data_IF_907266302892
#
_entry.id   IF_907266302892
#
_cell.length_a   1.000
_cell.length_b   1.000
_cell.length_c   1.000
_cell.angle_alpha   90.00
_cell.angle_beta   90.00
_cell.angle_gamma   90.00
#
_symmetry.space_group_name_H-M   'P 1'
#
loop_
_entity.id
_entity.type
_entity.pdbx_description
1 polymer ?
#
# COMPACT_ATOMS: atom_id res chain seq x y z
N UNK A 1 27.77 33.67 -0.95
CA UNK A 1 27.66 31.89 -0.46
C UNK A 1 26.56 31.46 -1.34
N UNK A 2 26.16 31.40 -2.07
CA UNK A 2 25.07 30.62 -2.73
C UNK A 2 25.24 28.95 -2.09
N UNK A 3 23.93 28.71 -1.67
CA UNK A 3 23.69 27.42 -0.86
C UNK A 3 23.14 26.35 -1.62
N UNK A 4 24.04 25.54 -2.33
CA UNK A 4 23.62 24.66 -3.87
C UNK A 4 22.40 23.94 -2.78
N UNK A 5 21.16 23.88 -2.79
CA UNK A 5 20.14 22.95 -2.47
C UNK A 5 20.39 21.72 -3.27
N UNK A 6 21.27 20.78 -2.81
CA UNK A 6 21.03 19.36 -3.43
C UNK A 6 20.00 18.81 -3.74
N UNK A 7 18.89 18.71 -4.45
CA UNK A 7 18.08 17.91 -4.97
C UNK A 7 18.21 16.41 -4.26
N UNK A 8 17.06 16.15 -3.11
CA UNK A 8 17.68 14.80 -2.74
C UNK A 8 17.81 13.78 -3.73
N UNK A 9 18.50 12.62 -3.66
CA UNK A 9 18.98 11.81 -4.20
C UNK A 9 18.06 10.46 -4.50
N UNK A 10 17.54 10.37 -6.27
CA UNK A 10 16.74 9.33 -5.52
C UNK A 10 17.31 8.03 -4.92
N UNK A 11 16.38 7.77 -4.40
CA UNK A 11 17.58 5.85 -3.67
C UNK A 11 17.46 5.15 -5.30
N UNK A 12 18.95 4.57 -5.37
CA UNK A 12 19.50 4.02 -6.38
C UNK A 12 18.91 2.25 -6.28
N UNK A 13 18.32 1.70 -7.49
CA UNK A 13 17.87 0.79 -7.85
C UNK A 13 19.05 -0.14 -7.50
N UNK A 14 18.15 -1.32 -6.74
CA UNK A 14 19.10 -2.96 -6.47
C UNK A 14 18.34 -3.65 -6.99
N UNK A 15 19.37 -4.49 -7.52
CA UNK A 15 18.96 -5.99 -7.73
C UNK A 15 18.73 -7.12 -6.77
N UNK A 16 17.62 -7.56 -6.22
CA UNK A 16 17.49 -8.76 -5.84
C UNK A 16 16.88 -10.12 -6.58
N UNK A 17 16.57 -10.97 -5.94
CA UNK A 17 16.02 -12.50 -6.41
C UNK A 17 15.14 -12.84 -5.28
N UNK A 18 13.92 -13.44 -5.91
CA UNK A 18 13.20 -14.21 -5.18
C UNK A 18 13.67 -14.97 -4.56
N UNK A 19 13.80 -15.42 -3.12
CA UNK A 19 14.54 -16.27 -2.36
C UNK A 19 13.69 -17.34 -1.67
N UNK A 20 12.01 -17.00 -1.79
CA UNK A 20 10.82 -17.82 -1.32
C UNK A 20 9.85 -17.29 -1.58
N UNK A 21 8.53 -17.99 -1.82
CA UNK A 21 6.85 -17.52 -2.44
C UNK A 21 6.24 -18.74 -1.01
N UNK A 22 5.01 -17.92 -0.36
CA UNK A 22 4.22 -18.61 0.34
C UNK A 22 3.09 -18.25 -0.21
N UNK A 23 1.79 -19.14 -0.52
CA UNK A 23 0.95 -18.80 -0.71
C UNK A 23 -0.09 -18.27 0.95
N UNK A 24 -0.79 -17.18 1.09
CA UNK A 24 -0.84 -17.07 2.13
C UNK A 24 -2.72 -17.00 2.53
N UNK A 25 -3.16 -16.80 1.11
CA UNK A 25 -5.00 -16.81 1.14
C UNK A 25 -5.44 -17.23 -1.10
N UNK A 26 -6.01 -17.61 -0.85
CA UNK A 26 -6.31 -17.72 -2.91
C UNK A 26 -5.55 -16.34 -3.32
N UNK A 27 -6.22 -15.30 -3.16
CA UNK A 27 -5.73 -13.93 -3.73
C UNK A 27 -4.41 -13.46 -2.87
N UNK A 28 -3.65 -13.56 -2.16
CA UNK A 28 -2.80 -13.28 -1.79
C UNK A 28 -0.94 -14.23 -1.30
N UNK A 29 -0.30 -13.79 -2.14
CA UNK A 29 1.17 -14.44 -1.88
C UNK A 29 1.99 -13.66 -1.93
N UNK A 30 2.75 -14.27 -0.54
CA UNK A 30 4.08 -13.18 -0.10
C UNK A 30 5.24 -14.18 -0.60
N UNK A 31 6.31 -12.71 -1.41
CA UNK A 31 7.47 -13.22 -1.82
C UNK A 31 8.63 -12.55 -0.79
N UNK A 32 9.59 -13.43 -0.65
CA UNK A 32 10.64 -12.80 0.28
C UNK A 32 11.83 -12.89 -1.33
N UNK A 33 12.51 -11.57 -0.93
CA UNK A 33 13.46 -10.93 -1.78
C UNK A 33 14.65 -10.97 -1.09
N UNK A 34 15.62 -11.61 -2.09
CA UNK A 34 16.87 -11.05 -1.02
C UNK A 34 18.43 -10.10 -2.15
N UNK A 35 19.19 -9.96 -1.42
CA UNK A 35 20.32 -9.24 -1.90
C UNK A 35 20.35 -8.33 -0.87
N UNK A 36 21.26 -7.40 -1.58
CA UNK A 36 21.97 -6.59 -0.18
C UNK A 36 21.29 -5.64 -0.24
N UNK A 37 20.81 -5.14 1.04
CA UNK A 37 20.26 -4.37 1.76
C UNK A 37 20.74 -3.75 2.80
N UNK A 38 21.96 -3.69 3.36
CA UNK A 38 22.54 -3.12 4.54
C UNK A 38 22.43 -1.41 4.32
N UNK A 39 22.31 -0.74 2.93
CA UNK A 39 22.00 0.86 3.31
C UNK A 39 20.87 0.87 2.83
N UNK A 40 19.15 0.13 2.76
CA UNK A 40 18.02 0.37 2.06
C UNK A 40 17.89 0.79 3.13
N UNK A 41 16.97 2.20 2.94
CA UNK A 41 16.11 3.75 3.74
C UNK A 41 15.05 2.54 4.75
N UNK A 42 14.16 3.34 5.36
CA UNK A 42 13.41 3.03 6.18
C UNK A 42 11.84 4.16 5.21
N UNK A 43 10.95 2.52 5.03
CA UNK A 43 9.59 3.40 4.54
C UNK A 43 8.84 2.14 4.58
N UNK A 44 7.41 2.78 4.47
CA UNK A 44 6.41 1.75 4.06
C UNK A 44 5.96 1.58 2.57
N UNK A 45 6.31 1.43 1.54
CA UNK A 45 6.12 1.41 0.42
C UNK A 45 7.84 1.42 -0.32
N UNK A 46 7.62 0.59 -1.06
CA UNK A 46 9.20 0.61 -2.19
C UNK A 46 8.33 0.63 -3.84
N UNK A 47 8.90 0.66 -4.97
CA UNK A 47 8.73 0.38 -6.06
C UNK A 47 10.10 -1.04 -6.49
N UNK A 48 8.83 -2.24 -6.94
CA UNK A 48 9.31 -3.07 -7.96
C UNK A 48 9.01 -3.30 -9.01
N UNK A 49 10.48 -3.29 -9.17
CA UNK A 49 10.87 -3.38 -10.76
C UNK A 49 11.12 -4.55 -11.63
N UNK A 50 9.97 -4.86 -12.74
CA UNK A 50 9.64 -6.81 -12.77
C UNK A 50 10.44 -6.14 -13.78
N UNK A 51 11.54 -7.14 -13.98
CA UNK A 51 12.38 -7.41 -15.42
C UNK A 51 12.59 -8.74 -15.88
N UNK A 52 12.89 -8.93 -17.35
CA UNK A 52 13.21 -10.51 -17.40
C UNK A 52 14.12 -11.28 -16.46
N UNK A 53 13.27 -12.81 -16.62
CA UNK A 53 14.25 -13.71 -16.08
C UNK A 53 15.73 -13.29 -16.86
N UNK A 54 16.52 -14.28 -16.06
CA UNK A 54 18.41 -14.51 -16.50
C UNK A 54 18.92 -12.49 -16.33
N UNK A 55 18.08 -11.36 -15.86
CA UNK A 55 18.60 -10.76 -15.90
C UNK A 55 19.86 -10.42 -14.59
N UNK A 56 21.01 -10.05 -14.92
CA UNK A 56 22.43 -10.26 -14.07
C UNK A 56 22.23 -8.73 -13.82
N UNK A 57 21.93 -8.08 -14.33
CA UNK A 57 22.19 -6.45 -14.05
C UNK A 57 21.08 -5.37 -14.43
N UNK A 58 20.31 -4.19 -13.25
CA UNK A 58 19.03 -4.05 -13.63
C UNK A 58 19.43 -2.86 -14.99
N UNK A 59 18.69 -2.50 -15.84
CA UNK A 59 18.33 -2.00 -17.08
C UNK A 59 19.07 -0.49 -16.40
N UNK A 60 19.72 0.47 -17.43
CA UNK A 60 19.94 2.04 -17.50
C UNK A 60 17.86 2.40 -17.27
N UNK A 61 17.88 3.60 -16.90
CA UNK A 61 16.43 3.83 -16.99
C UNK A 61 16.27 4.22 -18.23
N UNK A 62 16.97 4.72 -19.18
CA UNK A 62 16.39 4.91 -20.57
C UNK A 62 16.75 3.32 -21.77
N UNK A 63 17.47 2.51 -20.92
CA UNK A 63 17.57 1.30 -21.71
C UNK A 63 16.06 0.67 -22.03
N UNK A 64 15.99 0.38 -23.48
CA UNK A 64 14.39 -0.43 -23.52
C UNK A 64 14.85 -2.29 -23.64
N UNK A 65 13.64 -2.88 -23.71
CA UNK A 65 12.46 -2.38 -22.99
C UNK A 65 12.73 -2.06 -21.69
N UNK A 66 11.52 -1.47 -20.91
CA UNK A 66 11.93 -0.68 -19.88
C UNK A 66 11.38 -1.32 -18.74
N UNK A 67 11.58 -1.56 -17.79
CA UNK A 67 11.46 -2.32 -16.68
C UNK A 67 9.50 -2.20 -16.31
N UNK A 68 8.74 -2.94 -16.25
CA UNK A 68 7.72 -2.62 -15.56
C UNK A 68 7.53 -1.97 -14.13
N UNK A 69 7.44 -1.13 -13.59
CA UNK A 69 7.19 -0.17 -12.03
C UNK A 69 6.01 -0.30 -11.47
N UNK A 70 6.03 -0.69 -10.30
CA UNK A 70 4.98 -1.24 -9.28
C UNK A 70 5.22 -0.43 -7.84
N UNK A 71 4.28 -0.02 -7.35
CA UNK A 71 4.17 0.10 -5.98
C UNK A 71 3.61 -0.30 -4.85
N UNK A 72 4.39 -1.24 -4.14
CA UNK A 72 4.04 -2.46 -2.96
C UNK A 72 4.56 -1.69 -1.88
N UNK A 73 3.81 -2.37 -0.91
CA UNK A 73 4.18 -2.16 0.30
C UNK A 73 5.35 -3.03 0.80
N UNK A 74 6.52 -2.61 1.67
CA UNK A 74 7.75 -2.83 2.10
C UNK A 74 6.52 -4.04 3.42
N UNK A 75 6.46 -5.14 3.69
CA UNK A 75 5.93 -6.20 4.76
C UNK A 75 6.96 -6.28 5.83
N UNK A 76 7.96 -6.85 5.68
CA UNK A 76 9.48 -6.23 6.59
C UNK A 76 10.32 -6.52 6.05
N UNK A 77 11.13 -5.82 6.40
CA UNK A 77 12.68 -5.92 6.24
C UNK A 77 13.72 -5.92 7.27
N UNK A 78 14.51 -6.78 6.84
CA UNK A 78 15.74 -7.75 7.63
C UNK A 78 17.11 -7.48 6.99
N UNK A 79 17.80 -5.96 7.46
CA UNK A 79 18.78 -5.58 6.60
C UNK A 79 19.97 -6.54 6.87
N UNK A 80 20.00 -7.15 7.50
CA UNK A 80 21.45 -8.18 8.29
C UNK A 80 21.18 -9.30 7.77
N UNK A 81 19.82 -9.75 7.26
CA UNK A 81 19.75 -11.00 6.64
C UNK A 81 19.60 -10.60 4.80
N UNK A 82 19.86 -9.29 4.60
CA UNK A 82 19.17 -9.05 3.31
C UNK A 82 18.06 -9.69 2.33
N UNK A 83 17.01 -9.33 3.33
CA UNK A 83 15.62 -9.59 3.54
C UNK A 83 14.47 -8.82 3.10
N UNK A 84 14.03 -8.89 2.20
CA UNK A 84 12.34 -7.95 1.98
C UNK A 84 11.35 -8.91 1.67
N UNK A 85 10.40 -8.92 2.36
CA UNK A 85 9.18 -9.28 2.21
C UNK A 85 7.83 -8.51 1.37
N UNK A 86 7.29 -8.43 0.39
CA UNK A 86 6.38 -8.14 -0.34
C UNK A 86 4.92 -9.05 -0.39
N UNK A 87 3.90 -8.56 -0.21
CA UNK A 87 2.43 -9.49 -0.18
C UNK A 87 2.34 -8.98 -1.74
N UNK A 88 1.78 -9.68 -2.68
CA UNK A 88 1.62 -9.87 -3.74
C UNK A 88 -0.20 -10.44 -4.15
N UNK A 89 -1.12 -9.21 -4.58
CA UNK A 89 -2.31 -9.20 -4.30
C UNK A 89 -2.46 -9.48 -5.88
N UNK A 90 -3.33 -11.00 -6.00
CA UNK A 90 -3.89 -11.73 -7.08
C UNK A 90 -4.83 -11.26 -7.81
N UNK A 91 -4.97 -9.90 -8.50
CA UNK A 91 -6.72 -9.26 -8.72
C UNK A 91 -6.33 -8.90 -10.26
N UNK A 92 -5.26 -9.89 -10.70
CA UNK A 92 -4.72 -9.69 -12.67
C UNK A 92 -4.07 -8.69 -12.50
N UNK A 93 -3.59 -8.91 -13.96
CA UNK A 93 -2.67 -7.76 -14.72
C UNK A 93 -1.33 -8.67 -14.46
N UNK A 94 -0.25 -7.48 -15.30
CA UNK A 94 0.84 -8.15 -15.15
C UNK A 94 1.69 -8.74 -14.00
N UNK A 95 1.81 -7.38 -12.79
CA UNK A 95 2.35 -8.17 -11.64
C UNK A 95 1.81 -9.33 -11.07
N UNK A 96 0.54 -9.38 -10.76
CA UNK A 96 0.05 -10.66 -10.41
C UNK A 96 0.54 -11.67 -10.96
N UNK A 97 0.47 -12.08 -12.60
CA UNK A 97 1.27 -13.08 -13.48
C UNK A 97 1.97 -13.41 -13.15
N UNK A 98 3.08 -12.34 -13.05
CA UNK A 98 4.76 -12.35 -12.76
C UNK A 98 4.91 -13.26 -11.33
N UNK A 99 3.95 -12.67 -10.00
CA UNK A 99 4.17 -12.97 -8.74
C UNK A 99 3.60 -14.79 -8.74
N UNK A 100 2.89 -14.83 -9.71
CA UNK A 100 2.06 -16.23 -9.78
C UNK A 100 3.47 -16.96 -10.20
N UNK A 101 3.97 -16.78 -11.17
CA UNK A 101 4.71 -17.47 -12.21
C UNK A 101 6.19 -17.71 -11.61
N UNK A 102 6.69 -16.53 -10.48
CA UNK A 102 7.77 -16.20 -9.64
C UNK A 102 8.74 -17.48 -9.42
N UNK A 103 10.06 -17.71 -8.96
CA UNK A 103 10.78 -19.05 -8.82
C UNK A 103 11.60 -18.52 -8.13
N UNK A 104 11.86 -19.38 -6.59
CA UNK A 104 13.35 -19.16 -6.51
C UNK A 104 14.60 -18.61 -7.03
N UNK A 105 15.71 -17.69 -7.18
CA UNK A 105 16.39 -17.16 -8.18
C UNK A 105 16.12 -16.00 -9.14
N UNK A 106 14.41 -15.97 -9.19
CA UNK A 106 14.25 -15.04 -10.31
C UNK A 106 14.69 -13.43 -10.21
N UNK A 107 15.42 -12.70 -10.89
CA UNK A 107 15.64 -11.53 -10.94
C UNK A 107 14.62 -10.78 -10.56
N UNK A 108 14.75 -9.50 -9.61
CA UNK A 108 13.91 -8.50 -9.46
C UNK A 108 14.74 -6.99 -9.03
N UNK A 109 14.10 -5.92 -9.64
CA UNK A 109 14.92 -4.72 -9.37
C UNK A 109 13.98 -3.64 -7.83
N UNK A 110 14.37 -3.08 -6.92
CA UNK A 110 13.74 -2.92 -6.18
C UNK A 110 14.39 -0.96 -5.95
N UNK A 111 13.43 -0.29 -5.45
CA UNK A 111 13.67 1.28 -5.00
C UNK A 111 12.88 1.33 -4.06
N UNK A 112 13.68 2.08 -3.36
CA UNK A 112 13.56 3.12 -2.22
C UNK A 112 13.85 2.40 -0.54
N UNK A 113 13.42 2.51 0.32
CA UNK A 113 12.06 2.45 0.49
C UNK A 113 11.38 3.87 0.45
N UNK A 114 10.10 4.40 0.30
CA UNK A 114 9.69 5.63 0.31
C UNK A 114 8.54 5.42 1.09
N UNK A 115 7.62 6.61 1.27
CA UNK A 115 6.31 6.79 2.09
C UNK A 115 6.83 6.58 3.94
N UNK A 116 6.03 7.65 4.63
CA UNK A 116 5.75 7.76 6.11
C UNK A 116 5.29 6.59 6.77
N UNK A 117 5.04 6.59 7.90
CA UNK A 117 4.54 5.53 8.99
C UNK A 117 2.79 6.46 9.43
N UNK A 118 2.09 6.13 9.67
CA UNK A 118 0.75 6.84 9.94
C UNK A 118 1.27 7.35 11.57
N UNK A 119 0.72 8.73 11.65
CA UNK A 119 0.92 9.30 13.23
C UNK A 119 0.40 7.82 14.15
N UNK A 120 1.79 7.86 15.18
CA UNK A 120 1.71 6.93 16.50
C UNK A 120 0.80 7.37 17.45
N UNK A 121 -0.35 7.85 17.11
CA UNK A 121 -1.13 8.22 18.79
C UNK A 121 -2.17 7.41 19.13
N UNK A 122 -3.11 7.74 20.17
CA UNK A 122 -3.89 6.99 20.47
C UNK A 122 -4.95 6.55 19.49
N UNK A 123 -5.64 7.60 18.57
CA UNK A 123 -6.58 7.60 18.01
C UNK A 123 -7.61 8.39 18.34
N UNK A 124 -9.11 8.23 18.28
CA UNK A 124 -9.47 7.47 17.31
C UNK A 124 -9.01 6.67 15.49
N UNK A 125 -8.71 5.59 15.40
CA UNK A 125 -8.27 5.53 14.02
C UNK A 125 -9.62 5.30 13.18
N UNK A 126 -9.97 5.57 12.08
CA UNK A 126 -10.30 4.81 10.81
C UNK A 126 -9.47 4.10 10.03
N UNK A 127 -9.52 3.22 9.85
CA UNK A 127 -8.64 2.19 8.69
C UNK A 127 -9.87 1.53 7.87
N UNK A 128 -9.46 1.64 6.58
CA UNK A 128 -10.31 1.35 5.60
C UNK A 128 -9.66 0.79 4.30
N UNK A 129 -9.85 -0.34 3.78
CA UNK A 129 -9.27 -0.49 2.38
C UNK A 129 -10.14 -1.97 1.87
N UNK A 130 -9.85 -2.24 0.60
CA UNK A 130 -10.04 -3.53 -0.15
C UNK A 130 -9.14 -4.29 0.37
N UNK A 131 -8.61 -5.25 -0.47
CA UNK A 131 -7.75 -6.64 -0.65
C UNK A 131 -6.63 -6.17 -1.19
N UNK A 132 -6.55 -4.82 -1.44
CA UNK A 132 -5.23 -4.65 -2.43
C UNK A 132 -4.44 -3.77 -1.53
N UNK A 133 -5.27 -3.17 -0.26
CA UNK A 133 -4.45 -2.60 0.60
C UNK A 133 -4.43 -3.31 1.87
N UNK A 134 -5.08 -4.50 1.88
CA UNK A 134 -4.46 -5.50 3.07
C UNK A 134 -3.47 -5.48 3.41
N UNK A 135 -2.23 -5.81 2.28
CA UNK A 135 -0.87 -5.52 2.99
C UNK A 135 -0.31 -4.43 3.66
N UNK A 136 -0.88 -3.04 3.72
CA UNK A 136 -0.32 -1.95 4.15
C UNK A 136 -1.02 -1.90 5.06
N UNK A 137 -2.42 -2.47 5.47
CA UNK A 137 -3.16 -2.22 6.66
C UNK A 137 -2.60 -3.39 7.58
N UNK A 138 -2.58 -4.19 7.56
CA UNK A 138 -1.99 -5.15 8.51
C UNK A 138 -0.47 -4.75 8.75
N UNK A 139 0.28 -4.12 8.01
CA UNK A 139 2.07 -3.30 8.64
C UNK A 139 1.30 -1.93 9.48
N UNK A 140 0.39 -1.45 9.20
CA UNK A 140 -0.10 -0.53 9.75
C UNK A 140 -0.65 -0.43 11.56
N UNK A 141 -1.40 -1.69 11.46
CA UNK A 141 -1.88 -2.40 12.31
C UNK A 141 -0.90 -2.71 13.52
N UNK A 142 -0.23 -3.71 12.80
CA UNK A 142 1.22 -3.67 13.38
C UNK A 142 2.18 -2.48 14.18
N UNK A 143 2.17 -1.64 13.83
CA UNK A 143 2.91 -0.22 14.17
C UNK A 143 2.32 0.28 15.30
N UNK A 144 0.94 0.76 15.02
CA UNK A 144 0.34 1.18 16.09
C UNK A 144 0.61 1.29 17.20
N UNK A 145 0.28 2.24 18.19
CA UNK A 145 0.43 1.98 20.20
C UNK A 145 -0.46 1.26 20.04
N UNK A 146 -0.34 0.01 21.18
CA UNK A 146 -1.26 -0.75 22.00
C UNK A 146 -2.51 -0.17 22.34
N UNK A 147 -2.22 0.93 22.81
CA UNK A 147 -3.57 2.20 23.31
C UNK A 147 -4.11 2.88 21.88
N UNK A 148 -3.78 2.14 20.73
CA UNK A 148 -4.58 3.01 19.59
C UNK A 148 -6.24 2.07 19.95
N UNK A 149 -7.10 3.24 19.24
CA UNK A 149 -8.47 3.09 19.10
C UNK A 149 -9.45 3.39 18.21
N UNK A 150 -10.33 2.67 17.91
CA UNK A 150 -10.66 2.89 16.62
C UNK A 150 -11.79 1.94 15.91
N UNK A 151 -11.66 1.84 14.07
CA UNK A 151 -12.92 0.88 13.37
C UNK A 151 -11.06 0.46 12.32
N UNK A 152 -11.28 -0.80 11.98
CA UNK A 152 -10.75 -1.31 11.04
C UNK A 152 -11.95 -1.88 9.92
N UNK A 153 -11.60 -1.36 8.57
CA UNK A 153 -12.96 -2.42 7.68
C UNK A 153 -12.23 -3.03 6.72
N UNK A 154 -12.35 -3.81 6.48
CA UNK A 154 -11.13 -4.77 5.25
C UNK A 154 -12.33 -5.29 4.10
N UNK A 155 -12.58 -5.19 3.14
CA UNK A 155 -13.11 -5.84 2.00
C UNK A 155 -12.16 -6.69 1.23
N UNK A 156 -12.60 -7.82 1.19
CA UNK A 156 -12.08 -9.08 0.53
C UNK A 156 -12.93 -10.11 -0.50
N UNK A 157 -12.42 -10.69 -1.20
CA UNK A 157 -12.96 -11.51 -1.92
C UNK A 157 -14.50 -12.58 -1.02
N UNK A 158 -13.31 -13.36 -0.07
CA UNK A 158 -14.64 -13.57 0.62
C UNK A 158 -14.15 -14.22 2.00
N UNK A 159 -14.39 -14.97 2.82
CA UNK A 159 -13.56 -15.37 3.94
C UNK A 159 -12.15 -16.23 4.51
N UNK A 160 -11.90 -16.49 3.00
CA UNK A 160 -10.55 -17.54 2.70
C UNK A 160 -9.35 -16.48 2.44
N UNK A 161 -9.75 -15.64 2.08
CA UNK A 161 -9.04 -14.25 1.83
C UNK A 161 -8.35 -13.22 3.65
N UNK A 162 -9.17 -13.96 4.33
CA UNK A 162 -9.24 -13.22 5.44
C UNK A 162 -7.59 -13.40 5.88
N UNK A 163 -7.00 -13.05 6.24
CA UNK A 163 -5.43 -12.95 7.11
C UNK A 163 -5.78 -13.00 8.21
N UNK A 164 -4.67 -13.75 9.46
CA UNK A 164 -4.24 -13.24 10.90
C UNK A 164 -3.92 -12.20 11.04
N UNK A 165 -4.31 -11.04 11.33
CA UNK A 165 -4.17 -9.96 11.77
C UNK A 165 -3.89 -9.53 13.18
N UNK A 166 -2.32 -9.31 13.68
CA UNK A 166 -1.58 -8.50 14.91
C UNK A 166 -2.66 -7.26 15.15
N UNK A 167 -2.87 -6.39 16.11
CA UNK A 167 -3.71 -5.42 16.12
C UNK A 167 -3.30 -5.14 17.52
N UNK A 168 -3.81 -3.56 17.90
CA UNK A 168 -4.29 -3.01 18.90
C UNK A 168 -5.31 -3.60 19.71
N UNK A 169 -6.11 -3.61 20.80
CA UNK A 169 -7.43 -4.46 21.19
C UNK A 169 -8.28 -3.31 21.26
N UNK A 170 -7.87 -2.43 21.03
CA UNK A 170 -8.86 -0.57 21.29
C UNK A 170 -9.42 -0.73 19.11
N UNK A 171 -8.83 -1.53 18.60
CA UNK A 171 -9.65 -1.22 17.37
C UNK A 171 -10.32 -2.40 17.31
N UNK A 172 -11.28 -2.15 16.29
CA UNK A 172 -11.90 -2.78 16.08
C UNK A 172 -12.46 -3.71 14.43
N UNK A 173 -11.94 -4.50 14.43
CA UNK A 173 -11.74 -5.27 12.78
C UNK A 173 -13.23 -5.98 12.33
N UNK A 174 -13.61 -5.77 11.07
CA UNK A 174 -14.78 -6.16 10.47
C UNK A 174 -14.45 -6.37 9.35
N UNK A 175 -14.50 -7.79 8.49
CA UNK A 175 -14.15 -8.17 7.31
C UNK A 175 -15.69 -8.04 6.78
N UNK A 176 -15.44 -7.01 5.34
CA UNK A 176 -16.81 -7.24 4.45
C UNK A 176 -16.22 -7.96 3.30
N UNK A 177 -16.93 -9.22 3.51
CA UNK A 177 -16.69 -10.53 1.45
C UNK A 177 -18.09 -9.56 0.72
N UNK A 178 -17.26 -10.08 -0.29
CA UNK A 178 -17.84 -9.85 -1.59
C UNK A 178 -18.77 -11.35 -1.51
N UNK A 179 -20.08 -10.66 -2.28
CA UNK A 179 -21.44 -11.48 -2.48
C UNK A 179 -21.30 -12.12 -3.94
N UNK A 180 -20.67 -11.32 -4.72
CA UNK A 180 -20.87 -11.25 -6.57
C UNK A 180 -22.24 -10.28 -7.29
N UNK A 181 -22.33 -9.79 -6.43
CA UNK A 181 -23.82 -9.07 -6.58
C UNK A 181 -23.49 -7.55 -6.95
N UNK A 182 -24.50 -6.40 -7.28
CA UNK A 182 -23.70 -5.32 -7.84
C UNK A 182 -23.62 -4.13 -6.51
N UNK A 183 -24.19 -5.01 -4.69
CA UNK A 183 -23.64 -3.91 -3.87
C UNK A 183 -22.90 -4.39 -3.73
N UNK A 184 -21.76 -4.99 -4.05
CA UNK A 184 -20.07 -5.63 -3.33
C UNK A 184 -19.33 -3.85 -4.32
N UNK A 185 -20.74 -3.20 -5.25
CA UNK A 185 -19.23 -1.76 -5.80
C UNK A 185 -19.44 -0.97 -4.44
N UNK A 186 -20.13 -0.61 -3.83
CA UNK A 186 -20.55 0.30 -2.74
C UNK A 186 -19.51 -0.45 -1.58
N UNK A 187 -20.03 -1.66 -1.29
CA UNK A 187 -19.86 -2.21 0.06
C UNK A 187 -19.04 -1.52 1.14
N UNK A 188 -17.56 -1.35 0.78
CA UNK A 188 -16.75 -0.71 1.79
C UNK A 188 -17.54 1.14 2.29
N UNK A 189 -17.91 1.38 1.03
CA UNK A 189 -18.50 2.89 1.04
C UNK A 189 -19.29 3.23 2.35
N UNK A 190 -20.58 2.25 2.31
CA UNK A 190 -21.61 2.04 2.78
C UNK A 190 -21.57 1.48 4.48
N UNK A 191 -20.28 0.43 4.48
CA UNK A 191 -20.00 0.09 6.22
C UNK A 191 -19.30 1.02 6.88
N UNK A 192 -18.20 1.81 5.55
CA UNK A 192 -18.07 3.23 6.44
C UNK A 192 -18.83 4.35 6.36
N UNK A 193 -20.13 4.45 5.97
CA UNK A 193 -21.42 5.62 6.33
C UNK A 193 -22.05 4.59 7.38
N UNK A 194 -22.28 3.49 7.46
CA UNK A 194 -23.09 2.94 8.45
C UNK A 194 -21.83 3.02 10.03
N UNK A 195 -20.47 4.03 10.37
CA UNK A 195 -19.82 3.67 11.22
C UNK A 195 -20.65 5.08 11.81
N UNK A 196 -20.88 4.76 13.35
CA UNK A 196 -20.61 5.94 14.49
C UNK A 196 -19.66 6.97 13.81
N UNK A 197 -19.56 8.34 13.33
CA UNK A 197 -18.63 9.41 13.55
C UNK A 197 -17.97 9.04 14.51
N UNK A 198 -16.13 9.58 14.16
CA UNK A 198 -15.75 9.20 15.11
C UNK A 198 -15.27 10.64 15.99
N UNK A 199 -14.84 10.57 16.55
CA UNK A 199 -14.72 12.12 17.51
C UNK A 199 -13.18 12.77 16.75
N UNK A 200 -13.43 14.03 16.02
CA UNK A 200 -12.23 14.71 15.49
C UNK A 200 -11.36 15.55 16.42
N UNK A 201 -10.42 14.63 16.67
CA UNK A 201 -9.30 15.57 17.96
C UNK A 201 -7.99 15.53 17.33
N UNK A 202 -7.31 15.63 17.81
CA UNK A 202 -5.90 16.51 17.05
C UNK A 202 -5.18 15.12 17.07
N UNK A 203 -5.92 14.09 17.88
CA UNK A 203 -4.54 12.45 17.62
C UNK A 203 -6.06 11.73 16.73
N UNK A 204 -7.20 11.93 15.74
CA UNK A 204 -7.95 11.23 15.35
C UNK A 204 -7.22 11.37 14.42
N UNK A 205 -7.47 10.03 13.16
CA UNK A 205 -6.59 9.74 11.90
C UNK A 205 -7.69 9.08 11.21
N UNK A 206 -7.27 9.12 9.74
CA UNK A 206 -8.71 8.34 8.85
C UNK A 206 -7.49 7.82 7.75
N UNK A 207 -7.36 6.36 7.46
CA UNK A 207 -6.41 5.99 6.39
C UNK A 207 -7.16 5.18 5.42
N UNK A 208 -7.42 5.14 4.67
CA UNK A 208 -8.13 4.34 3.19
C UNK A 208 -7.00 4.40 1.96
N UNK A 209 -7.54 2.72 1.67
CA UNK A 209 -6.75 2.63 0.04
C UNK A 209 -7.49 1.84 -0.41
N UNK A 210 -8.00 2.10 -1.05
CA UNK A 210 -8.77 1.10 -2.14
C UNK A 210 -9.02 1.16 -3.50
N UNK A 211 -10.02 0.76 -4.72
CA UNK A 211 -9.97 1.48 -5.66
C UNK A 211 -10.82 3.10 -5.86
N UNK A 212 -9.77 3.42 -6.91
CA UNK A 212 -9.52 5.38 -7.23
C UNK A 212 -11.40 5.57 -7.04
N UNK A 213 -12.68 5.38 -7.93
CA UNK A 213 -13.52 6.13 -7.64
C UNK A 213 -14.42 5.55 -6.10
N UNK A 214 -14.17 4.71 -5.66
CA UNK A 214 -14.55 4.42 -4.18
C UNK A 214 -13.63 5.16 -3.30
N UNK A 215 -12.46 5.37 -3.41
CA UNK A 215 -11.57 6.60 -2.63
C UNK A 215 -12.01 7.93 -2.80
N UNK A 216 -12.76 8.39 -4.18
CA UNK A 216 -13.53 9.55 -4.42
C UNK A 216 -14.65 9.64 -3.82
N UNK A 217 -15.74 9.25 -3.59
CA UNK A 217 -16.54 8.94 -2.91
C UNK A 217 -16.41 8.99 -1.85
N UNK A 218 -15.39 8.21 -1.14
CA UNK A 218 -15.35 8.23 0.42
C UNK A 218 -14.63 9.98 1.04
N UNK A 219 -13.83 10.18 0.22
CA UNK A 219 -13.07 11.78 0.48
C UNK A 219 -14.10 13.01 0.13
N UNK A 220 -15.30 12.55 -0.51
CA UNK A 220 -16.16 13.88 -0.75
C UNK A 220 -17.30 13.91 0.75
N UNK A 221 -17.31 12.29 0.83
CA UNK A 221 -17.97 11.53 2.05
C UNK A 221 -17.41 12.47 3.57
N UNK A 222 -16.27 12.24 3.70
CA UNK A 222 -15.03 12.40 4.78
C UNK A 222 -14.94 13.72 5.22
N UNK A 223 -14.78 14.43 3.55
CA UNK A 223 -14.64 16.31 3.60
C UNK A 223 -15.49 17.01 3.92
N UNK A 224 -16.60 16.55 2.72
CA UNK A 224 -17.34 17.87 2.49
C UNK A 224 -18.51 17.58 3.56
N UNK A 225 -18.93 16.32 3.59
CA UNK A 225 -20.26 15.67 4.49
C UNK A 225 -19.93 15.41 6.59
N UNK A 226 -18.46 14.84 6.29
CA UNK A 226 -17.94 14.94 8.05
C UNK A 226 -16.79 16.22 8.63
N UNK A 227 -16.52 16.63 7.61
CA UNK A 227 -15.74 17.73 7.82
C UNK A 227 -14.17 17.81 8.34
N UNK A 228 -13.61 16.51 7.85
CA UNK A 228 -12.99 15.79 7.79
C UNK A 228 -11.46 16.58 7.65
N UNK A 229 -10.70 17.43 8.54
CA UNK A 229 -9.24 18.02 8.14
C UNK A 229 -8.40 17.35 7.07
N UNK A 230 -8.01 17.57 6.39
CA UNK A 230 -7.01 17.48 5.43
C UNK A 230 -5.59 16.44 5.50
N UNK A 231 -4.72 17.15 6.97
CA UNK A 231 -3.94 16.81 7.84
C UNK A 231 -4.40 15.54 8.26
N UNK A 232 -5.33 15.04 8.83
CA UNK A 232 -5.39 13.89 9.40
C UNK A 232 -6.23 13.33 8.54
N UNK A 233 -5.73 12.76 7.47
CA UNK A 233 -6.45 11.83 6.14
C UNK A 233 -5.77 11.36 5.04
N UNK A 234 -5.24 10.14 5.09
CA UNK A 234 -4.52 9.75 3.76
C UNK A 234 -5.65 8.57 3.05
N UNK A 235 -5.68 9.03 1.94
CA UNK A 235 -6.46 8.57 1.18
C UNK A 235 -6.03 8.50 -0.44
N UNK A 236 -5.86 7.20 -0.49
CA UNK A 236 -5.28 6.58 -1.87
C UNK A 236 -5.34 5.48 -2.66
N UNK A 237 -6.42 6.00 -3.99
CA UNK A 237 -6.18 5.01 -4.72
C UNK A 237 -5.57 3.98 -5.17
N UNK A 238 -5.40 2.70 -4.92
CA UNK A 238 -4.20 2.16 -5.46
C UNK A 238 -4.65 1.43 -6.85
N UNK A 239 -5.51 1.05 -7.38
CA UNK A 239 -6.05 0.62 -8.73
C UNK A 239 -7.45 1.38 -8.99
N UNK A 240 -7.66 1.23 -10.36
CA UNK A 240 -8.51 1.66 -11.34
C UNK A 240 -9.42 0.68 -12.04
N UNK A 241 -10.73 0.51 -11.65
CA UNK A 241 -11.37 -0.49 -12.63
C UNK A 241 -11.15 -0.36 -14.24
N UNK A 242 -11.25 -1.33 -14.66
CA UNK A 242 -11.32 -1.15 -16.34
C UNK A 242 -10.09 -0.21 -17.36
N UNK A 243 -9.28 0.22 -15.96
CA UNK A 243 -8.18 0.69 -16.26
C UNK A 243 -6.52 0.05 -16.53
N UNK A 244 -5.85 -0.35 -17.03
CA UNK A 244 -4.84 -1.02 -16.80
C UNK A 244 -3.74 -0.35 -15.92
N UNK A 245 -2.79 -1.13 -15.67
CA UNK A 245 -1.75 -0.20 -14.18
C UNK A 245 -1.09 0.47 -14.54
N UNK A 246 -0.68 0.48 -16.01
CA UNK A 246 0.35 1.28 -16.52
C UNK A 246 -0.46 2.73 -16.94
N UNK A 247 -1.61 2.20 -17.75
CA UNK A 247 -2.00 3.72 -17.90
C UNK A 247 -2.70 4.59 -16.38
N UNK A 248 -3.05 3.37 -15.19
CA UNK A 248 -3.28 3.99 -13.90
C UNK A 248 -2.26 4.89 -13.33
N UNK A 249 -0.71 4.03 -13.40
CA UNK A 249 0.38 5.04 -12.90
C UNK A 249 0.18 6.51 -13.76
N UNK A 250 0.39 6.42 -15.16
CA UNK A 250 0.28 7.89 -15.49
C UNK A 250 -0.67 8.86 -15.49
N UNK A 251 -1.87 8.24 -14.67
CA UNK A 251 -2.86 9.38 -14.76
C UNK A 251 -3.52 9.59 -13.27
N UNK A 252 -2.83 8.73 -12.33
CA UNK A 252 -3.28 8.48 -11.00
C UNK A 252 -2.67 9.98 -10.03
N UNK A 253 -2.29 10.53 -10.49
CA UNK A 253 -1.37 11.77 -9.90
C UNK A 253 -1.99 12.69 -9.94
N UNK A 254 -3.75 12.86 -10.10
CA UNK A 254 -4.69 13.28 -9.48
C UNK A 254 -5.31 12.84 -8.34
N UNK A 255 -5.21 11.24 -7.85
CA UNK A 255 -5.99 10.90 -6.47
C UNK A 255 -5.25 11.40 -5.29
N UNK A 256 -4.35 12.13 -5.19
CA UNK A 256 -3.87 12.70 -4.01
C UNK A 256 -3.97 14.18 -3.94
N UNK A 257 -4.62 14.82 -3.17
CA UNK A 257 -4.68 16.20 -3.08
C UNK A 257 -3.82 16.32 -2.52
N UNK A 258 -3.12 17.72 -2.70
CA UNK A 258 -1.73 18.26 -2.51
C UNK A 258 -1.41 18.57 -0.86
N UNK A 259 -2.63 18.71 0.05
CA UNK A 259 -2.91 19.37 1.24
C UNK A 259 -2.78 17.78 2.18
N UNK A 260 -2.82 16.93 1.52
CA UNK A 260 -3.32 15.55 2.52
C UNK A 260 -1.68 14.62 2.86
N UNK A 261 -0.62 15.56 2.07
CA UNK A 261 0.56 14.93 2.61
C UNK A 261 1.10 16.42 2.98
N UNK A 262 1.70 16.59 4.53
CA UNK A 262 2.54 17.93 4.70
C UNK A 262 3.55 18.43 3.76
N UNK A 263 3.69 18.24 2.55
CA UNK A 263 4.28 18.55 1.55
C UNK A 263 3.61 19.98 0.68
N UNK A 264 3.51 20.69 1.74
CA UNK A 264 3.66 22.37 1.48
C UNK A 264 4.75 22.45 0.63
N UNK A 265 4.32 23.61 -0.14
CA UNK A 265 5.90 23.62 -1.26
C UNK A 265 6.32 24.62 -0.24
N UNK A 266 7.54 24.82 0.17
CA UNK A 266 8.35 25.71 1.20
C UNK A 266 9.66 25.61 0.18
#
# INVERSE_FOLDING_TARGET
>A
MTTSSSRPTRPAPRLLHVRAKAQLTPNLLRLTLAGDLHDFGSGHTFKLLIVPRGTSALPLPDAAPRPVVRTFTVRTLDRAAGELTVDMVLHGGFAAQWAWQAEPGDPVGVVGPLGAPLPRTAGPYLIAGDHCALPAIARILEELPHDATGNVLIEVPGPADELPLIRPPGLRLRWLHRTGTADDETLLQDAVRALTPLPQTPTSFVWIACESASVKALRAYLREELGWPPQQMQLAGYWKRGVDERTYHDTAHYDHAPDEYGRGRG
#
